data_IF_896805881933
#
_entry.id   IF_896805881933
#
_cell.length_a   1.000
_cell.length_b   1.000
_cell.length_c   1.000
_cell.angle_alpha   90.00
_cell.angle_beta   90.00
_cell.angle_gamma   90.00
#
_symmetry.space_group_name_H-M   'P 1'
#
loop_
_entity.id
_entity.type
_entity.pdbx_description
1 polymer ?
#
# COMPACT_ATOMS: atom_id res chain seq x y z
N UNK A 1 19.32 -40.56 -33.83
CA UNK A 1 20.09 -40.34 -32.75
C UNK A 1 21.74 -40.07 -32.94
N UNK A 2 21.95 -38.72 -32.69
CA UNK A 2 21.23 -37.71 -31.91
C UNK A 2 21.72 -36.10 -32.68
N UNK A 3 20.21 -35.43 -32.10
CA UNK A 3 20.04 -33.86 -32.47
C UNK A 3 21.31 -33.05 -33.24
N UNK A 4 20.31 -32.89 -34.54
CA UNK A 4 20.24 -31.45 -34.84
C UNK A 4 20.48 -30.28 -33.65
N UNK A 5 20.94 -28.69 -34.53
CA UNK A 5 20.79 -27.52 -34.10
C UNK A 5 22.21 -26.79 -33.66
N UNK A 6 22.82 -26.56 -34.61
CA UNK A 6 24.37 -26.41 -34.25
C UNK A 6 24.39 -24.56 -34.78
N UNK A 7 23.97 -23.94 -35.19
CA UNK A 7 23.72 -22.57 -35.74
C UNK A 7 22.53 -21.60 -35.83
N UNK A 8 22.06 -21.02 -34.51
CA UNK A 8 21.32 -20.02 -33.85
C UNK A 8 21.37 -18.69 -35.13
N UNK A 9 21.21 -18.07 -35.11
CA UNK A 9 21.78 -16.90 -35.74
C UNK A 9 22.14 -15.68 -34.68
N UNK A 10 23.06 -15.24 -34.61
CA UNK A 10 23.56 -14.00 -33.84
C UNK A 10 22.28 -12.56 -34.01
N UNK A 11 21.53 -12.97 -33.50
CA UNK A 11 20.41 -11.54 -33.69
C UNK A 11 19.55 -11.18 -32.09
N UNK A 12 19.38 -12.23 -31.19
CA UNK A 12 18.63 -11.89 -30.10
C UNK A 12 19.18 -11.68 -28.88
N UNK A 13 19.84 -10.82 -28.93
CA UNK A 13 21.02 -10.01 -27.52
C UNK A 13 20.12 -9.16 -27.04
N UNK A 14 19.50 -8.02 -27.79
CA UNK A 14 19.06 -6.51 -27.46
C UNK A 14 17.44 -6.94 -26.73
N UNK A 15 16.65 -7.76 -26.82
CA UNK A 15 15.18 -8.25 -26.68
C UNK A 15 15.16 -8.44 -24.66
N UNK A 16 16.03 -9.31 -24.42
CA UNK A 16 16.09 -9.54 -23.12
C UNK A 16 16.51 -8.61 -21.95
N UNK A 17 17.18 -7.43 -21.92
CA UNK A 17 17.44 -5.76 -21.28
C UNK A 17 16.30 -4.93 -21.14
N UNK A 18 15.60 -5.16 -23.05
CA UNK A 18 14.41 -4.18 -22.61
C UNK A 18 12.73 -4.65 -22.09
N UNK A 19 13.09 -5.78 -21.91
CA UNK A 19 11.69 -6.60 -21.39
C UNK A 19 11.85 -6.56 -20.17
N UNK A 20 12.69 -6.33 -18.67
CA UNK A 20 13.16 -6.04 -17.60
C UNK A 20 13.07 -4.79 -16.92
N UNK A 21 12.77 -4.07 -17.66
CA UNK A 21 12.73 -2.21 -17.68
C UNK A 21 10.95 -1.82 -17.01
N UNK A 22 10.22 -2.61 -16.90
CA UNK A 22 9.28 -2.15 -17.20
C UNK A 22 8.31 -3.53 -15.49
N UNK A 23 8.06 -2.88 -14.42
CA UNK A 23 7.12 -3.63 -13.07
C UNK A 23 8.23 -4.26 -12.34
N UNK A 24 8.91 -3.06 -11.77
CA UNK A 24 9.33 -3.15 -9.81
C UNK A 24 8.04 -2.20 -9.34
N UNK A 25 7.20 -2.57 -9.83
CA UNK A 25 6.27 -1.93 -8.15
C UNK A 25 7.07 -2.72 -6.79
N UNK A 26 7.50 -1.52 -6.61
CA UNK A 26 8.01 -1.69 -4.76
C UNK A 26 6.53 -1.76 -3.79
N UNK A 27 6.31 -2.75 -4.11
CA UNK A 27 4.62 -3.21 -3.47
C UNK A 27 5.23 -2.56 -1.31
N UNK A 28 6.42 -2.85 -1.15
CA UNK A 28 6.54 -2.29 0.30
C UNK A 28 6.83 -1.28 0.37
N UNK A 29 8.08 -0.48 -0.30
CA UNK A 29 8.11 0.85 -0.26
C UNK A 29 7.12 1.75 -0.69
N UNK A 30 6.58 1.72 -1.81
CA UNK A 30 5.61 2.53 -2.92
C UNK A 30 4.31 1.43 -2.82
N UNK A 31 3.71 1.34 -1.98
CA UNK A 31 2.57 0.28 -2.97
C UNK A 31 1.49 1.28 -3.74
N UNK A 32 1.15 0.59 -4.37
CA UNK A 32 0.33 1.54 -5.63
C UNK A 32 -0.98 2.14 -4.95
N UNK A 33 -1.62 1.51 -3.92
CA UNK A 33 -2.81 1.75 -3.25
C UNK A 33 -2.64 3.36 -2.27
N UNK A 34 -1.49 3.54 -2.11
CA UNK A 34 -1.07 4.96 -1.31
C UNK A 34 -0.48 5.69 -1.97
N UNK A 35 -0.03 5.48 -3.28
CA UNK A 35 0.58 6.51 -3.94
C UNK A 35 -0.09 7.60 -4.83
N UNK A 36 -1.20 7.97 -4.01
CA UNK A 36 -2.02 8.82 -4.99
C UNK A 36 -2.14 10.23 -4.08
N UNK A 37 -0.95 10.67 -3.99
CA UNK A 37 -0.62 12.28 -3.63
C UNK A 37 0.60 12.92 -3.45
N UNK A 38 0.70 13.94 -3.12
CA UNK A 38 2.19 14.87 -2.66
C UNK A 38 2.88 13.89 -1.68
N UNK A 39 2.85 13.00 -0.90
CA UNK A 39 3.49 12.34 0.71
C UNK A 39 3.32 10.91 0.74
N UNK A 40 4.07 10.42 1.10
CA UNK A 40 3.99 8.74 1.46
C UNK A 40 2.64 8.87 2.52
N UNK A 41 2.28 7.74 2.80
CA UNK A 41 1.54 7.51 3.71
C UNK A 41 1.64 7.07 5.02
N UNK A 42 3.08 7.05 4.83
CA UNK A 42 3.85 6.53 6.44
C UNK A 42 4.02 7.94 6.83
N UNK A 43 4.17 8.98 6.13
CA UNK A 43 5.49 10.54 7.00
C UNK A 43 3.49 11.13 7.35
N UNK A 44 2.49 10.83 6.66
CA UNK A 44 1.01 11.50 7.32
C UNK A 44 0.54 10.76 8.26
N UNK A 45 0.55 9.65 8.42
CA UNK A 45 0.52 8.54 9.69
C UNK A 45 1.11 9.03 10.98
N UNK A 46 2.66 9.35 10.40
CA UNK A 46 3.80 10.01 11.75
C UNK A 46 2.96 11.07 12.49
N UNK A 47 2.67 12.15 11.38
CA UNK A 47 2.18 13.38 11.70
C UNK A 47 1.00 13.26 12.30
N UNK A 48 0.05 13.13 12.01
CA UNK A 48 -0.72 12.67 12.72
C UNK A 48 -1.39 11.81 14.10
N UNK A 49 -0.38 11.30 14.11
CA UNK A 49 -0.43 10.20 15.25
C UNK A 49 0.95 10.65 16.69
N UNK A 50 1.06 11.66 16.04
CA UNK A 50 2.17 12.59 17.02
C UNK A 50 2.13 12.90 18.28
N UNK A 51 0.75 13.59 18.60
CA UNK A 51 0.42 13.92 19.99
C UNK A 51 -0.36 12.54 20.37
N UNK A 52 -0.73 11.62 19.85
CA UNK A 52 -1.91 10.67 20.56
C UNK A 52 -0.70 9.28 20.85
N UNK A 53 -1.41 8.48 22.08
CA UNK A 53 -0.46 7.35 22.33
C UNK A 53 -1.71 6.05 22.53
N UNK A 54 -1.60 5.32 22.53
CA UNK A 54 -2.05 3.51 22.87
C UNK A 54 -3.42 3.50 21.68
N UNK A 55 -4.67 3.41 22.53
CA UNK A 55 -5.28 3.13 21.36
C UNK A 55 -5.95 4.36 20.46
N UNK A 56 -5.76 5.72 20.81
CA UNK A 56 -6.13 6.53 20.30
C UNK A 56 -5.06 6.87 19.14
N UNK A 57 -3.75 6.35 18.85
CA UNK A 57 -2.92 6.45 18.21
C UNK A 57 -3.09 4.98 16.92
N UNK A 58 -3.24 4.16 17.49
CA UNK A 58 -3.28 3.20 16.83
C UNK A 58 -5.04 3.29 15.76
N UNK A 59 -6.16 3.57 16.81
CA UNK A 59 -7.39 3.61 15.48
C UNK A 59 -7.40 4.71 14.82
N UNK A 60 -6.16 5.70 15.05
CA UNK A 60 -6.60 7.01 14.47
C UNK A 60 -5.72 6.50 13.00
N UNK A 61 -4.59 6.00 12.90
CA UNK A 61 -4.06 6.00 11.61
C UNK A 61 -4.83 4.83 10.93
N UNK A 62 -5.12 3.50 11.77
CA UNK A 62 -5.70 3.29 10.65
C UNK A 62 -6.68 3.37 10.04
N UNK A 63 -7.56 4.06 10.92
CA UNK A 63 -9.10 5.14 10.32
C UNK A 63 -8.29 5.70 8.75
N UNK A 64 -7.63 6.61 9.27
CA UNK A 64 -6.73 7.21 7.67
C UNK A 64 -6.64 6.70 6.72
N UNK A 65 -5.69 5.44 7.07
CA UNK A 65 -4.97 4.87 6.40
C UNK A 65 -6.01 3.99 5.23
N UNK A 66 -7.71 3.47 5.95
CA UNK A 66 -8.96 3.05 5.32
C UNK A 66 -9.41 3.98 4.43
N UNK A 67 -8.85 5.02 4.70
CA UNK A 67 -9.98 6.53 4.23
C UNK A 67 -9.02 6.87 2.85
N UNK A 68 -7.85 6.92 2.71
CA UNK A 68 -7.04 7.21 1.97
C UNK A 68 -7.33 5.67 0.95
N UNK A 69 -7.35 4.51 0.93
CA UNK A 69 -7.44 3.28 0.44
C UNK A 69 -8.47 2.92 -0.90
N UNK A 70 -9.86 3.26 0.09
CA UNK A 70 -10.87 2.83 -0.22
C UNK A 70 -10.92 2.70 -1.84
N UNK A 71 -10.85 3.60 -2.69
CA UNK A 71 -11.26 3.83 -4.02
C UNK A 71 -10.41 2.77 -4.58
N UNK A 72 -9.01 2.50 -4.22
CA UNK A 72 -8.15 1.95 -4.83
C UNK A 72 -7.36 0.43 -4.61
N UNK A 73 -8.06 0.06 -3.22
CA UNK A 73 -7.97 -1.66 -2.86
C UNK A 73 -9.10 -2.31 -2.51
N UNK A 74 -10.31 -1.70 -1.85
CA UNK A 74 -11.61 -3.09 -1.39
C UNK A 74 -12.60 -1.67 -0.91
N UNK A 75 -13.16 -0.69 -1.58
CA UNK A 75 -13.78 -0.30 -1.64
C UNK A 75 -14.80 0.31 -0.54
N UNK A 76 -15.63 -0.49 -0.56
CA UNK A 76 -16.58 -0.43 0.64
C UNK A 76 -16.24 -0.84 2.03
N UNK A 77 -15.56 -2.07 1.75
CA UNK A 77 -15.26 -2.92 2.86
C UNK A 77 -14.06 -2.10 3.79
N UNK A 78 -13.36 -1.11 3.08
CA UNK A 78 -12.17 -0.30 3.97
C UNK A 78 -13.32 0.80 4.76
N UNK A 79 -14.04 1.45 3.87
CA UNK A 79 -15.03 2.37 4.30
C UNK A 79 -15.39 1.67 5.59
N UNK A 80 -15.90 0.32 5.89
CA UNK A 80 -16.68 -0.41 6.85
C UNK A 80 -15.67 -0.73 8.21
N UNK A 81 -14.32 -0.47 7.72
CA UNK A 81 -13.09 -0.76 9.07
C UNK A 81 -12.61 1.06 9.22
N UNK A 82 -12.64 1.97 8.05
CA UNK A 82 -12.65 2.95 9.15
C UNK A 82 -13.91 3.01 9.81
N UNK A 83 -14.62 2.81 10.00
CA UNK A 83 -15.71 3.24 10.65
C UNK A 83 -15.52 2.08 12.17
N UNK A 84 -15.45 1.00 11.86
CA UNK A 84 -15.03 0.23 12.86
C UNK A 84 -13.81 0.69 13.89
N UNK A 85 -12.63 1.33 13.50
CA UNK A 85 -11.74 2.14 14.34
C UNK A 85 -12.35 3.22 14.59
N UNK A 86 -13.30 4.17 13.76
CA UNK A 86 -13.96 5.42 14.48
C UNK A 86 -14.83 5.14 15.58
N UNK A 87 -15.41 4.03 15.61
CA UNK A 87 -16.70 3.47 17.04
C UNK A 87 -15.26 2.44 18.42
N UNK A 88 -14.49 2.14 17.91
CA UNK A 88 -13.09 1.84 19.14
C UNK A 88 -12.81 3.49 19.73
N UNK A 89 -12.52 4.58 18.98
CA UNK A 89 -12.18 5.63 19.66
C UNK A 89 -13.06 6.28 20.34
N UNK A 90 -14.49 6.21 19.92
CA UNK A 90 -15.76 6.65 20.87
C UNK A 90 -16.17 5.71 21.75
N UNK A 91 -16.11 4.79 21.84
CA UNK A 91 -15.98 4.10 23.02
C UNK A 91 -14.96 3.75 24.14
N UNK A 92 -13.41 4.19 23.19
CA UNK A 92 -12.45 4.52 24.27
C UNK A 92 -12.72 6.00 25.33
N UNK A 93 -12.71 6.74 24.31
CA UNK A 93 -12.90 8.11 24.70
C UNK A 93 -14.52 8.11 26.01
N UNK A 94 -15.39 7.64 25.42
CA UNK A 94 -16.70 7.77 25.97
C UNK A 94 -16.63 7.45 27.70
N UNK A 95 -15.89 6.70 27.88
CA UNK A 95 -15.13 5.82 29.14
C UNK A 95 -15.57 6.34 30.25
N UNK A 96 -15.98 7.86 30.31
CA UNK A 96 -15.57 8.86 31.65
C UNK A 96 -16.22 9.67 31.72
N UNK A 97 -18.11 9.79 30.78
CA UNK A 97 -18.30 10.78 30.47
C UNK A 97 -19.98 10.41 30.91
#
# INVERSE_FOLDING_TARGET
MILNDGNLPVSLSKSRFEVVKESLDDNVNHPSHYTHGKYECIDILQDITSDLQGLDAICTANAVKYLWRWKHKNGVEDLKKAVWYINRLIEENSKGV
#
